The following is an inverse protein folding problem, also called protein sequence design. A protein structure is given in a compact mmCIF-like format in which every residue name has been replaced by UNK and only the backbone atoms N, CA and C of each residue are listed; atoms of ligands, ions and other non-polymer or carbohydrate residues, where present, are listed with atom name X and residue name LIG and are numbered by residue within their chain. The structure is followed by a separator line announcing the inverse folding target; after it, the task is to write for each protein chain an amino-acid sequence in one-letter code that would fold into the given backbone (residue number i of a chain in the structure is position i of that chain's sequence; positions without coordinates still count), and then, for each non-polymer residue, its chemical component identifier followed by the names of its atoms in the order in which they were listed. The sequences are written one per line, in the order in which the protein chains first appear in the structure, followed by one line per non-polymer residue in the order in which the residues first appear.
data_IF_333612911217
#
_entry.id   IF_333612911217
#
_cell.length_a   1.000
_cell.length_b   1.000
_cell.length_c   1.000
_cell.angle_alpha   90.00
_cell.angle_beta   90.00
_cell.angle_gamma   90.00
#
_symmetry.space_group_name_H-M   'P 1'
#
loop_
_entity.id
_entity.type
_entity.pdbx_description
1 polymer ?
#
# COMPACT_ATOMS: atom_id res chain seq x y z
N UNK A 1 -70.80 22.40 -9.40
CA UNK A 1 -70.25 21.23 -9.56
C UNK A 1 -69.12 21.12 -9.63
N UNK A 2 -68.37 20.57 -8.06
CA UNK A 2 -66.88 20.60 -7.59
C UNK A 2 -66.62 19.41 -7.68
N UNK A 3 -65.31 18.95 -8.26
CA UNK A 3 -64.50 17.86 -7.79
C UNK A 3 -63.44 18.44 -7.89
N UNK A 4 -62.59 18.72 -6.64
CA UNK A 4 -60.93 18.69 -6.22
C UNK A 4 -60.65 17.54 -5.69
N UNK A 5 -59.44 16.88 -6.04
CA UNK A 5 -59.34 15.46 -5.71
C UNK A 5 -58.12 15.81 -4.48
N UNK A 6 -58.92 15.29 -3.13
CA UNK A 6 -58.20 14.81 -2.07
C UNK A 6 -56.96 14.34 -1.40
N UNK A 7 -56.06 14.98 -1.36
CA UNK A 7 -54.59 14.30 -1.02
C UNK A 7 -55.08 13.33 -0.09
N UNK A 8 -54.14 11.95 -0.24
CA UNK A 8 -53.91 10.66 0.74
C UNK A 8 -53.32 10.94 2.24
N UNK A 9 -53.86 10.98 3.25
CA UNK A 9 -53.06 11.20 4.70
C UNK A 9 -52.65 9.71 4.96
N UNK A 10 -51.67 9.18 4.04
CA UNK A 10 -51.00 7.85 4.44
C UNK A 10 -49.68 7.29 3.78
N UNK A 11 -48.91 8.37 3.98
CA UNK A 11 -47.48 7.69 4.17
C UNK A 11 -46.51 8.48 5.13
N UNK A 12 -46.18 8.61 6.36
CA UNK A 12 -45.13 8.67 6.84
C UNK A 12 -43.51 8.65 6.16
N UNK A 13 -42.95 9.37 6.04
CA UNK A 13 -41.61 9.62 5.05
C UNK A 13 -40.48 8.32 6.40
N UNK A 14 -40.57 7.33 5.67
CA UNK A 14 -39.11 6.59 6.34
C UNK A 14 -38.34 7.26 6.72
N UNK A 15 -37.98 7.37 8.17
CA UNK A 15 -36.90 8.56 8.47
C UNK A 15 -35.79 7.21 8.19
N UNK A 16 -35.21 7.73 7.22
CA UNK A 16 -33.73 7.43 6.97
C UNK A 16 -32.97 7.72 8.33
N UNK A 17 -32.94 6.60 8.69
CA UNK A 17 -31.75 5.77 9.77
C UNK A 17 -30.30 6.80 9.27
N UNK A 18 -29.59 7.49 8.84
CA UNK A 18 -28.51 7.86 9.00
C UNK A 18 -27.57 7.22 9.97
N UNK A 19 -27.24 6.43 9.71
CA UNK A 19 -25.57 5.62 10.44
C UNK A 19 -25.05 6.77 10.95
N UNK A 20 -24.72 7.04 11.96
CA UNK A 20 -23.71 8.14 13.08
C UNK A 20 -22.77 7.70 12.13
N UNK A 21 -22.12 7.83 11.65
CA UNK A 21 -20.71 8.14 11.49
C UNK A 21 -19.76 8.55 12.90
N UNK A 22 -19.55 7.59 13.88
CA UNK A 22 -18.93 7.94 15.04
C UNK A 22 -17.44 8.03 14.44
N UNK A 23 -16.94 9.31 14.73
CA UNK A 23 -15.31 9.35 14.38
C UNK A 23 -14.38 8.11 14.75
N UNK A 24 -14.43 7.18 13.69
CA UNK A 24 -13.28 5.88 14.03
C UNK A 24 -11.71 6.93 13.89
N UNK A 25 -11.42 7.09 15.29
CA UNK A 25 -10.22 7.80 15.53
C UNK A 25 -9.29 6.81 14.45
N UNK A 26 -8.72 7.77 13.48
CA UNK A 26 -8.01 7.14 12.31
C UNK A 26 -6.85 7.58 12.58
N UNK A 27 -6.66 6.43 13.89
CA UNK A 27 -4.60 5.91 13.46
C UNK A 27 -4.65 5.60 12.00
N UNK A 28 -3.97 6.50 11.68
CA UNK A 28 -3.33 6.54 10.48
C UNK A 28 -2.59 5.50 10.24
N UNK A 29 -3.27 4.27 9.61
CA UNK A 29 -2.55 3.03 9.17
C UNK A 29 -1.37 3.84 7.97
N UNK A 30 -0.16 3.82 8.75
CA UNK A 30 1.14 4.31 8.02
C UNK A 30 0.79 3.98 6.64
N UNK A 31 0.58 4.98 5.42
CA UNK A 31 0.11 4.20 3.86
C UNK A 31 2.00 3.81 3.99
N UNK A 32 1.42 2.53 3.25
CA UNK A 32 2.40 1.50 3.16
C UNK A 32 2.65 1.57 1.54
N UNK A 33 3.99 3.07 1.60
CA UNK A 33 4.40 3.46 0.18
C UNK A 33 4.91 2.66 -0.36
N UNK A 34 4.40 2.39 -1.60
CA UNK A 34 5.14 0.91 -2.91
C UNK A 34 6.18 1.81 -3.06
N UNK A 35 6.96 0.49 -3.28
CA UNK A 35 8.08 0.62 -4.14
C UNK A 35 7.61 1.23 -5.53
N UNK A 36 8.84 1.84 -5.93
CA UNK A 36 8.91 2.58 -7.09
C UNK A 36 9.39 1.77 -8.06
N UNK A 37 8.95 1.30 -9.44
CA UNK A 37 9.68 0.81 -10.19
C UNK A 37 10.73 1.76 -11.18
N UNK A 38 11.90 1.95 -11.02
CA UNK A 38 12.62 2.90 -11.83
C UNK A 38 13.82 2.17 -13.16
N UNK A 39 14.11 3.00 -14.00
CA UNK A 39 15.30 1.76 -15.27
C UNK A 39 16.45 3.31 -15.01
N UNK A 40 17.18 2.28 -15.24
CA UNK A 40 18.89 2.72 -16.01
C UNK A 40 19.45 2.30 -16.86
N UNK A 41 20.65 2.71 -17.56
CA UNK A 41 21.49 1.67 -18.06
C UNK A 41 22.39 1.12 -17.05
N UNK A 42 22.97 0.02 -17.39
CA UNK A 42 23.79 -0.88 -16.69
C UNK A 42 25.08 -0.35 -16.86
N UNK A 43 26.05 0.02 -15.80
CA UNK A 43 27.18 0.78 -15.67
C UNK A 43 28.15 -0.21 -16.69
N UNK A 44 28.11 -1.03 -16.17
CA UNK A 44 29.34 -2.40 -17.13
C UNK A 44 28.94 -2.34 -18.41
N UNK A 45 27.53 -2.90 -18.88
CA UNK A 45 27.07 -3.31 -20.27
C UNK A 45 26.28 -2.51 -21.12
N UNK A 46 25.60 -1.75 -20.15
CA UNK A 46 24.60 -0.55 -21.41
C UNK A 46 23.69 -0.88 -21.24
N UNK A 47 23.17 -2.52 -21.26
CA UNK A 47 21.48 -3.18 -20.84
C UNK A 47 20.91 -2.16 -20.04
N UNK A 48 19.70 -1.87 -20.43
CA UNK A 48 18.42 -1.07 -19.90
C UNK A 48 17.91 -1.80 -18.66
N UNK A 49 18.19 -2.02 -17.55
CA UNK A 49 17.49 -2.77 -16.46
C UNK A 49 16.74 -1.47 -15.65
N UNK A 50 15.52 -2.81 -15.43
CA UNK A 50 14.61 -2.13 -14.67
C UNK A 50 15.02 -2.30 -12.99
N UNK A 51 15.38 -1.52 -11.71
CA UNK A 51 15.36 -1.55 -10.16
C UNK A 51 14.18 -1.00 -9.53
N UNK A 52 14.21 -1.52 -8.39
CA UNK A 52 13.27 -0.94 -7.20
C UNK A 52 13.69 0.12 -6.44
N UNK A 53 13.48 1.29 -6.10
CA UNK A 53 13.78 2.35 -5.22
C UNK A 53 15.28 2.78 -5.31
N UNK A 54 15.50 2.98 -6.97
CA UNK A 54 17.03 3.08 -6.97
C UNK A 54 18.21 1.63 -6.61
N UNK A 55 17.66 0.59 -6.47
CA UNK A 55 18.16 -0.67 -6.63
C UNK A 55 18.31 -1.30 -7.67
N UNK A 56 19.66 -1.51 -8.64
CA UNK A 56 19.32 -2.04 -9.87
C UNK A 56 20.80 -3.31 -9.39
N UNK A 57 20.24 -4.24 -10.27
CA UNK A 57 21.20 -5.57 -10.46
C UNK A 57 20.52 -6.05 -12.10
N UNK A 58 22.36 -6.79 -12.40
CA UNK A 58 21.81 -6.67 -14.13
C UNK A 58 22.21 -8.07 -14.36
N UNK A 59 20.89 -8.63 -14.57
CA UNK A 59 21.11 -10.05 -15.24
C UNK A 59 21.88 -11.00 -16.23
N UNK A 60 22.02 -9.66 -16.95
CA UNK A 60 22.92 -10.04 -17.48
C UNK A 60 24.46 -9.82 -17.71
N UNK A 61 25.33 -9.37 -16.92
CA UNK A 61 26.69 -8.90 -16.95
C UNK A 61 27.02 -9.18 -15.46
N UNK A 62 25.98 -9.28 -14.20
CA UNK A 62 26.24 -9.23 -12.84
C UNK A 62 26.37 -8.40 -11.98
N UNK A 63 26.60 -6.97 -12.71
CA UNK A 63 27.10 -5.58 -12.60
C UNK A 63 25.77 -5.55 -10.66
N UNK A 64 25.81 -5.19 -10.04
CA UNK A 64 24.81 -3.94 -8.84
C UNK A 64 25.51 -3.42 -8.89
N UNK A 65 24.28 -2.43 -8.11
CA UNK A 65 24.90 -0.66 -7.50
C UNK A 65 25.34 -1.15 -6.03
N UNK A 66 25.85 0.22 -5.38
CA UNK A 66 26.31 0.08 -4.35
C UNK A 66 24.41 0.74 -3.45
N UNK A 67 24.83 -0.91 -2.10
CA UNK A 67 23.59 -0.90 -1.57
C UNK A 67 22.98 0.50 -0.94
N UNK A 68 24.45 1.77 -0.92
CA UNK A 68 23.47 3.21 -0.17
C UNK A 68 23.00 4.10 -1.45
N UNK A 69 23.43 3.67 -2.42
CA UNK A 69 22.77 4.40 -3.68
C UNK A 69 21.05 4.12 -3.87
N UNK A 70 20.42 3.76 -3.14
CA UNK A 70 18.52 3.61 -3.45
C UNK A 70 18.50 4.67 -2.73
N UNK A 71 17.52 4.96 -3.32
CA UNK A 71 16.47 6.67 -3.14
C UNK A 71 15.69 6.65 -2.24
N UNK A 72 15.05 5.03 -2.00
CA UNK A 72 14.82 5.41 -0.52
C UNK A 72 15.57 4.86 0.69
N UNK A 73 15.35 5.86 1.79
CA UNK A 73 16.49 5.98 3.43
C UNK A 73 16.46 4.15 3.64
N UNK A 74 17.36 3.79 4.32
CA UNK A 74 17.50 2.47 4.80
C UNK A 74 16.76 2.54 6.04
N UNK A 75 15.80 1.41 6.43
CA UNK A 75 15.01 1.38 7.53
C UNK A 75 16.08 1.40 8.88
N UNK A 76 15.92 2.34 9.75
CA UNK A 76 16.73 2.69 10.80
C UNK A 76 17.11 1.52 11.76
N UNK A 77 18.38 0.84 12.26
CA UNK A 77 18.65 -0.47 12.64
C UNK A 77 17.28 -0.36 14.37
N UNK A 78 16.92 -1.15 13.85
CA UNK A 78 15.70 -1.52 14.46
C UNK A 78 16.29 -2.75 15.38
N UNK A 79 15.45 -3.28 16.78
CA UNK A 79 15.53 -4.43 17.34
C UNK A 79 15.81 -5.68 15.92
N UNK A 80 16.32 -6.27 16.66
CA UNK A 80 16.82 -7.96 15.76
C UNK A 80 15.62 -8.33 15.49
N UNK A 81 15.31 -8.83 14.07
CA UNK A 81 14.24 -9.57 14.15
C UNK A 81 13.75 -10.85 14.65
N UNK A 82 13.03 -11.16 15.00
CA UNK A 82 12.59 -12.17 15.97
C UNK A 82 12.83 -13.41 14.94
N UNK A 83 14.37 -14.30 15.50
CA UNK A 83 14.25 -15.35 14.79
C UNK A 83 13.25 -16.54 15.29
N UNK A 84 12.95 -17.03 13.97
CA UNK A 84 11.85 -18.20 14.47
C UNK A 84 12.37 -19.37 14.67
N UNK A 85 11.39 -19.58 15.41
CA UNK A 85 11.47 -20.62 16.43
C UNK A 85 12.34 -21.84 15.89
N UNK A 86 13.36 -22.76 15.47
CA UNK A 86 13.87 -24.27 15.46
C UNK A 86 12.84 -25.01 14.65
N UNK A 87 12.85 -25.68 13.63
CA UNK A 87 12.08 -26.45 13.34
C UNK A 87 12.10 -27.60 14.01
N UNK A 88 11.07 -28.75 14.67
CA UNK A 88 11.21 -29.31 15.28
C UNK A 88 12.17 -30.53 14.36
N UNK A 89 12.70 -31.35 15.04
CA UNK A 89 13.40 -32.59 14.15
C UNK A 89 12.32 -33.65 13.83
N UNK A 90 12.36 -33.74 12.65
CA UNK A 90 11.61 -35.19 12.53
C UNK A 90 12.25 -36.36 12.38
N UNK A 91 11.42 -36.92 13.47
CA UNK A 91 12.40 -39.17 13.34
C UNK A 91 12.61 -39.15 12.63
#
# INVERSE_FOLDING_TARGET
MTMGTTPDPGKRPRAELQPRAEPRSARAEPVAEHPEITYIGCARCGTQIAGLDGRYACSGCGWVNEWTEGHRPLPAAGRRRPQPAPRPQQP
#
